data_IF_671041908548
#
_entry.id   IF_671041908548
#
_cell.length_a   1.000
_cell.length_b   1.000
_cell.length_c   1.000
_cell.angle_alpha   90.00
_cell.angle_beta   90.00
_cell.angle_gamma   90.00
#
_symmetry.space_group_name_H-M   'P 1'
#
loop_
_entity.id
_entity.type
_entity.pdbx_description
1 polymer ?
#
# COMPACT_ATOMS: atom_id res chain seq x y z
N UNK A 1 -13.86 -9.64 -0.04
CA UNK A 1 -12.53 -9.41 0.05
C UNK A 1 -11.28 -9.17 -0.65
N UNK A 2 -10.20 -8.23 -0.35
CA UNK A 2 -8.18 -8.23 -1.40
C UNK A 2 -7.83 -8.53 -0.01
N UNK A 3 -6.64 -9.17 -0.73
CA UNK A 3 -5.49 -8.97 0.70
C UNK A 3 -4.29 -7.94 0.21
N UNK A 4 -4.31 -7.48 1.34
CA UNK A 4 -3.69 -5.75 1.25
C UNK A 4 -1.99 -6.38 1.82
N UNK A 5 -1.19 -5.55 0.73
CA UNK A 5 0.46 -5.91 1.57
C UNK A 5 0.43 -4.52 1.33
N UNK A 6 1.82 -4.34 2.23
CA UNK A 6 2.34 -3.12 2.11
C UNK A 6 3.59 -2.80 1.54
N UNK A 7 3.04 -1.44 0.60
CA UNK A 7 3.96 -1.42 -0.72
C UNK A 7 5.18 -0.78 -0.18
N UNK A 8 5.70 -0.26 1.17
CA UNK A 8 7.19 -0.30 1.30
C UNK A 8 7.89 -1.62 1.81
N UNK A 9 7.20 -2.81 2.26
CA UNK A 9 8.31 -4.14 2.88
C UNK A 9 7.56 -5.24 2.14
N UNK A 10 6.61 -5.14 1.63
CA UNK A 10 5.77 -6.73 0.96
C UNK A 10 5.04 -7.43 1.83
N UNK A 11 5.21 -6.91 3.47
CA UNK A 11 4.72 -7.81 4.47
C UNK A 11 3.14 -7.84 4.54
N UNK A 12 2.27 -8.81 4.23
CA UNK A 12 0.96 -8.82 4.60
C UNK A 12 0.35 -8.14 5.34
N UNK A 13 -0.42 -7.21 5.16
CA UNK A 13 -1.82 -6.38 6.64
C UNK A 13 -2.63 -7.02 7.05
N UNK A 14 -3.05 -8.43 5.82
CA UNK A 14 -4.23 -8.81 5.87
C UNK A 14 -5.35 -8.85 5.02
N UNK A 15 -6.29 -9.19 5.55
CA UNK A 15 -7.46 -9.58 4.39
C UNK A 15 -8.44 -8.63 4.34
N UNK A 16 -9.00 -7.84 3.94
CA UNK A 16 -10.15 -6.43 4.37
C UNK A 16 -10.94 -6.70 3.28
N UNK A 17 -12.01 -6.13 3.54
CA UNK A 17 -13.16 -5.66 2.79
C UNK A 17 -14.15 -3.91 2.81
N UNK A 18 -14.17 -3.51 1.64
CA UNK A 18 -14.52 -1.99 1.34
C UNK A 18 -13.16 -0.76 1.43
N UNK A 19 -13.05 -0.02 1.79
CA UNK A 19 -12.37 0.94 1.83
C UNK A 19 -11.88 1.19 3.56
N UNK A 20 -10.55 1.41 3.38
CA UNK A 20 -9.97 1.21 4.86
C UNK A 20 -8.26 2.15 4.62
N UNK A 21 -7.93 2.02 5.74
CA UNK A 21 -6.34 2.38 5.75
C UNK A 21 -5.48 1.62 6.70
N UNK A 22 -4.22 0.98 6.39
CA UNK A 22 -3.51 -0.03 7.68
C UNK A 22 -2.09 0.48 7.44
N UNK A 23 -1.94 0.99 8.73
CA UNK A 23 -0.33 1.28 8.62
C UNK A 23 0.54 -0.38 8.97
N UNK A 24 1.62 0.10 8.31
CA UNK A 24 2.33 -0.94 8.36
C UNK A 24 3.19 -1.35 9.88
N UNK A 25 2.75 -2.64 10.44
CA UNK A 25 3.55 -2.59 12.13
C UNK A 25 5.43 -2.67 11.86
N UNK A 26 5.84 -3.12 10.71
CA UNK A 26 7.13 -2.93 10.82
C UNK A 26 7.68 -1.75 11.11
N UNK A 27 8.34 -1.67 12.79
CA UNK A 27 8.65 -0.44 12.41
C UNK A 27 9.64 0.36 11.92
N UNK A 28 10.92 -0.25 10.72
CA UNK A 28 11.57 0.31 10.12
C UNK A 28 10.69 0.82 9.27
N UNK A 29 9.66 0.23 8.64
CA UNK A 29 8.43 1.07 7.40
C UNK A 29 7.53 1.81 8.15
N UNK A 30 6.77 1.57 8.45
CA UNK A 30 5.79 2.06 9.47
C UNK A 30 4.37 2.99 8.63
N UNK A 31 5.12 2.70 6.78
CA UNK A 31 4.07 3.22 6.06
C UNK A 31 2.60 2.94 6.05
N UNK A 32 1.80 3.75 5.28
CA UNK A 32 0.30 3.81 5.49
C UNK A 32 0.38 3.34 4.65
N UNK A 33 -0.85 2.28 4.25
CA UNK A 33 -1.99 1.37 2.71
C UNK A 33 -2.61 1.81 3.02
N UNK A 34 -3.38 2.66 1.94
CA UNK A 34 -5.21 2.55 1.84
C UNK A 34 -5.42 1.81 0.47
N UNK A 35 -6.59 1.29 0.97
CA UNK A 35 -6.97 0.02 0.16
C UNK A 35 -8.21 0.38 -0.18
N UNK A 36 -9.12 0.66 -1.08
CA UNK A 36 -10.85 0.86 -1.48
C UNK A 36 -10.85 -0.74 -2.43
N UNK A 37 -11.58 -1.54 -2.34
CA UNK A 37 -11.93 -2.62 -2.89
C UNK A 37 -12.90 -2.50 -3.61
N UNK A 38 -13.93 -1.39 -3.92
CA UNK A 38 -15.04 -1.52 -4.40
C UNK A 38 -14.39 -0.61 -5.85
N UNK A 39 -13.25 0.33 -5.45
CA UNK A 39 -12.48 1.01 -6.87
C UNK A 39 -11.25 0.28 -7.12
N UNK A 40 -10.88 -1.03 -6.22
CA UNK A 40 -10.06 -1.94 -6.68
C UNK A 40 -8.14 -0.85 -6.54
N UNK A 41 -8.44 0.02 -5.50
CA UNK A 41 -7.40 1.03 -5.45
C UNK A 41 -6.33 0.38 -4.46
N UNK A 42 -4.48 0.24 -4.65
CA UNK A 42 -4.11 0.38 -3.40
C UNK A 42 -3.05 1.17 -3.28
N UNK A 43 -2.94 2.12 -2.26
CA UNK A 43 -2.09 3.24 -2.29
C UNK A 43 -1.31 2.69 -0.91
N UNK A 44 0.17 3.17 -1.14
CA UNK A 44 0.94 3.30 0.05
C UNK A 44 1.98 5.15 -0.32
N UNK A 45 1.78 5.40 1.17
CA UNK A 45 2.26 6.21 1.94
C UNK A 45 3.95 6.21 2.91
N UNK A 46 4.65 6.30 2.38
CA UNK A 46 5.92 5.90 3.09
C UNK A 46 5.83 6.80 4.22
N UNK A 47 5.93 5.93 5.77
CA UNK A 47 6.33 6.90 6.95
C UNK A 47 7.86 7.85 6.65
N UNK A 48 6.94 8.96 6.89
CA UNK A 48 8.43 10.49 6.21
C UNK A 48 9.33 10.40 7.36
N UNK A 49 10.58 9.58 6.78
CA UNK A 49 12.05 9.54 7.17
C UNK A 49 12.10 10.72 6.70
N UNK A 50 12.72 11.94 7.54
CA UNK A 50 13.42 13.36 6.38
C UNK A 50 14.59 12.99 5.45
N UNK A 51 14.10 12.43 4.81
CA UNK A 51 14.81 11.73 3.47
C UNK A 51 14.27 12.46 1.68
N UNK A 52 15.07 13.92 1.46
CA UNK A 52 14.61 14.48 0.44
C UNK A 52 13.74 13.97 -0.38
N UNK A 53 13.18 14.46 -1.19
CA UNK A 53 11.92 14.19 -1.87
C UNK A 53 12.65 13.32 -3.45
N UNK A 54 12.47 12.16 -3.53
CA UNK A 54 12.57 11.55 -4.90
C UNK A 54 10.81 11.33 -5.24
N UNK A 55 10.31 12.04 -6.31
CA UNK A 55 9.15 11.56 -6.78
C UNK A 55 8.89 10.61 -7.22
N UNK A 56 8.03 9.85 -6.65
CA UNK A 56 8.35 8.29 -7.29
C UNK A 56 6.93 7.99 -7.66
N UNK A 57 6.52 8.52 -8.55
CA UNK A 57 5.77 7.77 -9.31
C UNK A 57 5.85 6.22 -9.81
N UNK A 58 5.18 4.97 -9.37
CA UNK A 58 4.75 3.65 -9.74
C UNK A 58 3.47 3.54 -9.60
N UNK A 59 2.48 4.03 -10.80
CA UNK A 59 2.36 2.83 -11.82
C UNK A 59 1.46 1.78 -11.18
N UNK A 60 0.50 1.98 -11.57
CA UNK A 60 -0.70 1.19 -12.21
C UNK A 60 0.24 -0.04 -12.85
N UNK A 61 0.07 -0.73 -12.02
CA UNK A 61 0.42 -2.31 -12.28
C UNK A 61 -1.03 -3.29 -12.84
N UNK A 62 -1.02 -2.92 -14.19
CA UNK A 62 -1.67 -3.78 -14.95
C UNK A 62 -0.98 -5.19 -15.11
N UNK A 63 -1.80 -6.09 -14.83
CA UNK A 63 -1.62 -7.56 -14.93
C UNK A 63 -2.94 -8.43 -15.27
N UNK A 64 -3.72 -7.66 -16.54
CA UNK A 64 -3.53 -8.95 -17.66
C UNK A 64 -4.23 -10.32 -17.60
N UNK A 65 -5.39 -9.99 -18.31
CA UNK A 65 -6.11 -10.97 -18.36
C UNK A 65 -5.74 -12.31 -19.02
N UNK A 66 -6.10 -13.13 -18.84
CA UNK A 66 -6.06 -14.49 -19.57
C UNK A 66 -7.05 -15.41 -18.87
#
# INVERSE_FOLDING_TARGET
MVEVRCGGCGRLLGSFEGRGEVKCPKTECGGMNLFDTAENIHLFTPKYRTVKSKTGKNRQSEKGWK
#
